data_IF_119880299387
#
_entry.id   IF_119880299387
#
_cell.length_a   1.000
_cell.length_b   1.000
_cell.length_c   1.000
_cell.angle_alpha   90.00
_cell.angle_beta   90.00
_cell.angle_gamma   90.00
#
_symmetry.space_group_name_H-M   'P 1'
#
loop_
_entity.id
_entity.type
_entity.pdbx_description
1 polymer ?
#
# COMPACT_ATOMS: atom_id res chain seq x y z
N UNK A 1 -7.75 -13.15 19.40
CA UNK A 1 -7.69 -12.80 18.23
C UNK A 1 -6.47 -11.42 17.83
N UNK A 2 -6.45 -12.56 16.70
CA UNK A 2 -4.68 -12.05 16.28
C UNK A 2 -4.98 -10.62 15.64
N UNK A 3 -4.88 -9.83 16.07
CA UNK A 3 -4.30 -8.43 14.95
C UNK A 3 -3.12 -8.68 13.96
N UNK A 4 -3.72 -8.51 13.07
CA UNK A 4 -2.94 -8.84 11.59
C UNK A 4 -1.52 -7.69 12.07
N UNK A 5 -0.52 -8.63 12.41
CA UNK A 5 0.62 -7.53 12.99
C UNK A 5 0.86 -6.49 11.57
N UNK A 6 0.74 -5.71 11.52
CA UNK A 6 1.51 -4.77 10.92
C UNK A 6 2.61 -4.36 11.27
N UNK A 7 3.67 -4.23 10.36
CA UNK A 7 5.01 -3.74 10.35
C UNK A 7 5.32 -2.48 9.57
N UNK A 8 6.65 -1.69 9.95
CA UNK A 8 6.64 -0.89 9.08
C UNK A 8 7.89 -1.56 8.29
N UNK A 9 7.27 -1.34 6.46
CA UNK A 9 7.57 -2.01 5.32
C UNK A 9 6.45 -2.79 4.60
N UNK A 10 5.32 -3.10 5.45
CA UNK A 10 4.41 -3.68 5.29
C UNK A 10 3.08 -3.33 3.90
N UNK A 11 2.94 -3.40 3.05
CA UNK A 11 1.82 -3.26 1.81
C UNK A 11 0.23 -3.24 2.26
N UNK A 12 -0.02 -2.16 2.14
CA UNK A 12 -1.66 -1.59 2.46
C UNK A 12 -2.30 -1.76 1.06
N UNK A 13 -3.26 -2.17 1.13
CA UNK A 13 -4.34 -1.53 0.07
C UNK A 13 -5.60 -0.87 0.93
N UNK A 14 -5.76 0.18 0.69
CA UNK A 14 -6.68 0.74 1.06
C UNK A 14 -7.65 0.41 0.56
N UNK A 15 -9.04 0.04 0.97
CA UNK A 15 -10.25 -1.13 1.30
C UNK A 15 -11.57 -0.07 1.25
N UNK A 16 -11.82 1.11 1.98
CA UNK A 16 -12.59 2.12 2.35
C UNK A 16 -12.07 3.64 2.25
N UNK A 17 -12.42 4.06 1.24
CA UNK A 17 -12.16 5.77 1.51
C UNK A 17 -13.29 6.66 2.26
N UNK A 18 -14.07 6.07 2.59
CA UNK A 18 -14.85 7.31 3.69
C UNK A 18 -14.03 7.65 5.01
N UNK A 19 -13.53 8.81 4.22
CA UNK A 19 -12.66 9.41 5.45
C UNK A 19 -13.17 10.55 6.38
N UNK A 20 -14.11 10.18 7.33
CA UNK A 20 -15.23 11.61 7.70
C UNK A 20 -14.53 12.83 7.93
N UNK A 21 -15.17 13.53 7.75
CA UNK A 21 -13.92 14.98 7.58
C UNK A 21 -14.09 15.23 9.49
N UNK A 22 -12.49 15.73 9.34
CA UNK A 22 -12.45 16.00 10.96
C UNK A 22 -12.95 16.57 11.43
N UNK A 23 -14.31 17.00 11.34
CA UNK A 23 -15.59 17.93 12.13
C UNK A 23 -15.06 19.38 11.51
N UNK A 24 -14.36 19.60 10.87
CA UNK A 24 -13.98 21.05 10.04
C UNK A 24 -13.83 20.90 8.88
N UNK A 25 -14.35 22.03 8.12
CA UNK A 25 -14.95 22.04 6.64
C UNK A 25 -13.60 22.31 5.75
N UNK A 26 -12.23 23.04 6.72
CA UNK A 26 -11.28 23.14 5.99
C UNK A 26 -9.70 22.59 6.36
N UNK A 27 -10.58 21.24 6.45
CA UNK A 27 -9.08 20.32 6.75
C UNK A 27 -8.42 19.65 5.39
N UNK A 28 -9.68 19.81 4.44
CA UNK A 28 -9.08 18.96 3.53
C UNK A 28 -8.00 17.46 3.22
N UNK A 29 -9.09 16.52 4.30
CA UNK A 29 -8.79 15.72 4.63
C UNK A 29 -8.43 14.51 3.64
N UNK A 30 -9.81 14.67 3.08
CA UNK A 30 -9.94 13.85 1.51
C UNK A 30 -8.87 13.89 0.60
N UNK A 31 -8.49 15.08 0.27
CA UNK A 31 -7.70 15.27 -0.82
C UNK A 31 -6.15 14.52 0.00
N UNK A 32 -5.97 14.45 0.73
CA UNK A 32 -4.68 13.79 1.13
C UNK A 32 -4.98 12.34 1.54
N UNK A 33 -5.95 12.01 2.13
CA UNK A 33 -6.20 10.53 2.60
C UNK A 33 -6.11 9.29 1.37
N UNK A 34 -5.89 8.22 1.43
CA UNK A 34 -5.81 6.86 0.60
C UNK A 34 -7.38 6.68 -0.10
N UNK A 35 -6.68 6.93 -1.99
CA UNK A 35 -8.03 6.34 -2.11
C UNK A 35 -8.05 5.00 -2.29
N UNK A 36 -9.42 4.85 -2.40
CA UNK A 36 -9.87 3.07 -2.28
C UNK A 36 -8.52 2.25 -3.56
N UNK A 37 -8.41 1.18 -3.18
CA UNK A 37 -7.41 0.46 -3.98
C UNK A 37 -5.95 1.08 -4.14
N UNK A 38 -5.82 2.63 -3.38
CA UNK A 38 -4.53 2.64 -3.85
C UNK A 38 -4.04 1.68 -3.01
N UNK A 39 -2.56 1.13 -3.22
CA UNK A 39 -1.11 0.39 -2.78
C UNK A 39 -0.31 1.14 -2.34
N UNK A 40 0.09 1.35 -1.06
CA UNK A 40 0.59 2.02 -0.11
C UNK A 40 1.50 1.00 0.58
N UNK A 41 2.58 2.02 1.35
CA UNK A 41 3.66 1.28 2.09
C UNK A 41 3.48 1.77 3.05
N UNK A 42 3.73 1.03 4.30
CA UNK A 42 3.71 1.15 5.46
C UNK A 42 4.92 2.11 6.39
N UNK A 43 4.96 3.62 6.48
CA UNK A 43 6.03 3.50 7.05
C UNK A 43 6.25 3.84 8.70
N UNK A 44 4.91 3.83 9.11
CA UNK A 44 4.62 3.72 10.84
C UNK A 44 3.85 3.39 10.95
N UNK A 45 3.57 2.44 12.09
CA UNK A 45 2.63 1.92 12.90
C UNK A 45 2.56 2.32 14.18
N UNK A 46 1.46 3.03 14.60
CA UNK A 46 0.70 3.50 15.92
C UNK A 46 0.04 2.91 16.73
N UNK A 47 -0.54 2.40 17.83
CA UNK A 47 -1.54 1.84 18.79
C UNK A 47 -1.82 2.99 19.83
N UNK A 48 -2.68 3.39 19.78
CA UNK A 48 -3.37 4.19 20.53
C UNK A 48 -4.89 4.02 20.60
N UNK A 49 -4.89 3.84 22.26
CA UNK A 49 -6.23 3.75 22.86
C UNK A 49 -6.30 2.23 22.32
N UNK A 50 -6.04 1.08 22.06
CA UNK A 50 -6.50 0.00 21.55
C UNK A 50 -7.15 0.04 20.01
N UNK A 51 -7.51 1.37 19.37
CA UNK A 51 -6.94 1.54 17.97
C UNK A 51 -5.64 1.08 17.56
N UNK A 52 -5.55 0.45 16.12
CA UNK A 52 -4.44 0.59 15.48
C UNK A 52 -4.47 1.66 13.95
N UNK A 53 -3.22 2.57 13.98
CA UNK A 53 -3.38 3.33 12.87
C UNK A 53 -1.96 3.37 11.88
N UNK A 54 -1.64 3.26 10.99
CA UNK A 54 -0.83 3.19 9.96
C UNK A 54 -0.70 4.76 9.16
N UNK A 55 0.87 5.10 8.83
CA UNK A 55 1.23 6.10 8.52
C UNK A 55 1.69 5.60 7.51
N UNK A 56 1.95 6.34 5.88
CA UNK A 56 2.62 5.82 4.68
C UNK A 56 3.51 6.47 4.29
N UNK A 57 4.37 5.78 3.06
CA UNK A 57 5.56 6.31 2.48
C UNK A 57 4.17 7.30 1.54
N UNK A 58 5.38 8.60 1.06
CA UNK A 58 4.52 9.91 0.09
C UNK A 58 3.54 10.36 0.73
N UNK A 59 3.05 9.89 1.80
CA UNK A 59 1.79 10.83 2.17
C UNK A 59 2.48 11.84 3.49
N UNK A 60 1.51 12.60 4.18
CA UNK A 60 1.88 13.45 4.92
C UNK A 60 2.63 12.78 6.33
N UNK A 61 3.55 13.43 6.94
CA UNK A 61 4.18 12.78 8.05
C UNK A 61 3.06 12.91 9.30
N UNK A 62 2.46 13.45 9.21
CA UNK A 62 1.51 13.99 10.29
C UNK A 62 0.30 13.26 10.31
N UNK A 63 -0.13 12.26 9.25
CA UNK A 63 -1.33 11.30 9.02
C UNK A 63 -1.13 10.31 9.40
N UNK A 64 -2.39 9.85 10.27
CA UNK A 64 -2.34 8.36 10.43
C UNK A 64 -4.00 7.95 9.64
N UNK A 65 -4.02 6.99 9.81
CA UNK A 65 -5.29 5.86 9.04
C UNK A 65 -5.35 4.63 9.63
N UNK A 66 -6.88 5.06 9.74
CA UNK A 66 -7.04 3.52 10.76
C UNK A 66 -6.94 2.27 10.17
N UNK A 67 -5.99 1.21 10.43
CA UNK A 67 -5.90 -0.03 10.02
C UNK A 67 -6.92 -1.07 9.21
N UNK A 68 -7.93 -0.58 10.00
CA UNK A 68 -9.06 -1.01 9.68
C UNK A 68 -9.72 -0.93 7.97
N UNK A 69 -9.23 -0.04 7.62
CA UNK A 69 -9.86 0.83 5.97
C UNK A 69 -8.79 0.05 5.26
N UNK A 70 -7.55 -0.92 5.67
CA UNK A 70 -6.49 -1.77 4.77
C UNK A 70 -6.69 -3.06 4.71
N UNK A 71 -6.77 -3.38 3.75
CA UNK A 71 -6.12 -4.92 3.69
C UNK A 71 -4.77 -5.12 3.52
N UNK A 72 -3.88 -5.64 4.21
CA UNK A 72 -2.50 -6.31 3.79
C UNK A 72 -2.23 -6.74 3.03
N UNK A 73 -1.45 -6.72 2.16
CA UNK A 73 -0.88 -7.57 0.88
C UNK A 73 0.15 -7.95 1.33
N UNK A 74 0.08 -9.38 1.00
CA UNK A 74 1.38 -10.50 1.24
C UNK A 74 2.36 -10.05 -0.08
N UNK A 75 3.65 -10.26 -0.20
CA UNK A 75 3.81 -9.94 -1.26
C UNK A 75 3.44 -11.22 -1.74
N UNK A 76 2.72 -11.41 -3.53
CA UNK A 76 2.85 -12.57 -4.10
C UNK A 76 4.49 -13.45 -4.10
N UNK A 77 4.85 -14.51 -3.96
CA UNK A 77 6.25 -15.09 -3.52
C UNK A 77 6.00 -16.07 -4.42
N UNK A 78 4.65 -16.47 -5.02
CA UNK A 78 4.58 -17.03 -6.56
C UNK A 78 5.75 -16.30 -7.57
N UNK A 79 6.87 -16.80 -7.79
CA UNK A 79 7.55 -16.71 -9.24
C UNK A 79 6.97 -15.99 -10.43
N UNK A 80 7.00 -14.73 -10.55
CA UNK A 80 6.18 -14.65 -11.98
C UNK A 80 6.85 -15.58 -13.12
N UNK A 81 5.93 -16.01 -13.95
CA UNK A 81 6.33 -17.22 -15.23
C UNK A 81 7.25 -16.42 -16.09
N UNK A 82 8.17 -15.78 -15.39
CA UNK A 82 9.17 -14.84 -16.22
C UNK A 82 9.81 -16.03 -17.32
N UNK A 83 9.75 -17.28 -17.09
CA UNK A 83 10.41 -18.14 -17.84
C UNK A 83 9.83 -18.06 -19.24
N UNK A 84 8.87 -17.70 -19.80
CA UNK A 84 8.36 -17.22 -21.52
C UNK A 84 8.59 -15.71 -21.67
N UNK A 85 8.68 -15.09 -21.06
CA UNK A 85 9.56 -13.51 -21.09
C UNK A 85 11.28 -13.51 -21.08
N UNK A 86 12.04 -14.25 -20.62
CA UNK A 86 13.32 -14.84 -20.54
C UNK A 86 13.55 -15.50 -22.01
N UNK A 87 12.82 -15.93 -22.61
CA UNK A 87 12.78 -16.88 -23.48
C UNK A 87 12.76 -16.04 -25.18
N UNK A 88 11.62 -14.84 -24.80
CA UNK A 88 11.14 -13.98 -25.79
C UNK A 88 12.41 -13.06 -26.13
N UNK A 89 12.92 -12.61 -24.78
CA UNK A 89 13.86 -11.52 -25.00
C UNK A 89 15.08 -12.13 -25.53
N UNK A 90 16.26 -13.35 -25.13
CA UNK A 90 16.86 -14.39 -26.05
C UNK A 90 16.74 -14.30 -27.46
N UNK A 91 15.36 -14.43 -27.97
CA UNK A 91 15.04 -14.81 -29.12
C UNK A 91 15.38 -13.11 -30.21
N UNK A 92 15.38 -12.64 -29.92
CA UNK A 92 15.09 -10.79 -30.42
C UNK A 92 16.51 -10.69 -30.26
N UNK A 93 17.36 -11.01 -29.00
CA UNK A 93 19.16 -10.53 -28.84
C UNK A 93 19.71 -11.19 -30.28
N UNK A 94 19.27 -12.41 -30.39
CA UNK A 94 19.57 -13.17 -31.63
C UNK A 94 20.17 -13.04 -32.92
N UNK A 95 18.95 -11.85 -33.39
CA UNK A 95 18.48 -10.95 -34.88
C UNK A 95 19.20 -9.58 -34.77
N UNK A 96 19.87 -9.32 -34.20
CA UNK A 96 20.89 -8.37 -34.58
C UNK A 96 21.55 -8.88 -35.64
N UNK A 97 21.38 -8.68 -37.13
CA UNK A 97 22.25 -8.50 -38.23
C UNK A 97 23.93 -7.97 -38.09
N UNK A 98 24.99 -8.42 -38.26
CA UNK A 98 25.89 -7.58 -38.20
C UNK A 98 25.67 -6.26 -39.03
#
# INVERSE_FOLDING_TARGET
MSSEGWSVGDLAVCIDDKWTCCGRADCQIKDRAPRKEELLRVRAVDQTRGHLFLGFEGKDARLFFHALQFRKVRPDTEPAEDAEWVEQLQHLRRKQPA
#
